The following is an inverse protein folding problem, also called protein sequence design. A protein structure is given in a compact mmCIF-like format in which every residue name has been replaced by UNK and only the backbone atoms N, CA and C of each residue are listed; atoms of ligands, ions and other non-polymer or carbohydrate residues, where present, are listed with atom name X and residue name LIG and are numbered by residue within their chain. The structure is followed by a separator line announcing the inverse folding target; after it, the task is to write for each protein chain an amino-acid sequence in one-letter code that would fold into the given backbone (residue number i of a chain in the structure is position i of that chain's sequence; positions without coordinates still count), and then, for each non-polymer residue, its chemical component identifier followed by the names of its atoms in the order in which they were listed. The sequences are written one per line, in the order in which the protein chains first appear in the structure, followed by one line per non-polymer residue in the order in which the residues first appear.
data_IF_358020247469
#
_entry.id   IF_358020247469
#
_cell.length_a   1.000
_cell.length_b   1.000
_cell.length_c   1.000
_cell.angle_alpha   90.00
_cell.angle_beta   90.00
_cell.angle_gamma   90.00
#
_symmetry.space_group_name_H-M   'P 1'
#
loop_
_entity.id
_entity.type
_entity.pdbx_description
1 polymer ?
#
# COMPACT_ATOMS: atom_id res chain seq x y z
N UNK A 1 14.43 -23.17 -10.43
CA UNK A 1 13.35 -24.16 -10.55
C UNK A 1 13.69 -25.40 -9.97
N UNK A 2 14.53 -26.12 -10.89
CA UNK A 2 14.77 -27.61 -10.23
C UNK A 2 14.90 -28.08 -8.62
N UNK A 3 15.60 -26.64 -8.06
CA UNK A 3 15.19 -26.85 -6.27
C UNK A 3 13.99 -27.01 -5.87
N UNK A 4 12.92 -26.41 -6.52
CA UNK A 4 11.31 -26.67 -6.03
C UNK A 4 10.97 -27.83 -6.41
N UNK A 5 11.23 -28.34 -7.58
CA UNK A 5 10.51 -29.56 -8.33
C UNK A 5 11.32 -30.43 -6.95
N UNK A 6 12.52 -30.76 -6.61
CA UNK A 6 13.06 -31.67 -5.69
C UNK A 6 12.47 -31.21 -4.42
N UNK A 7 11.92 -30.47 -3.49
CA UNK A 7 11.38 -30.04 -3.12
C UNK A 7 10.11 -30.14 -2.74
N UNK A 8 8.92 -30.51 -3.70
CA UNK A 8 7.58 -30.94 -4.05
C UNK A 8 8.11 -32.44 -4.18
N UNK A 9 8.36 -33.00 -4.56
CA UNK A 9 9.09 -34.21 -4.90
C UNK A 9 9.40 -35.25 -3.39
N UNK A 10 10.00 -34.68 -2.84
CA UNK A 10 10.18 -35.01 -1.57
C UNK A 10 9.33 -35.16 -0.76
N UNK A 11 8.84 -33.97 -0.41
CA UNK A 11 7.43 -33.51 0.27
C UNK A 11 6.34 -34.49 -0.08
N UNK A 12 6.10 -34.49 -1.24
CA UNK A 12 5.07 -35.64 -1.72
C UNK A 12 5.06 -37.13 -1.41
N UNK A 13 6.49 -37.72 -1.71
CA UNK A 13 6.60 -38.70 -1.29
C UNK A 13 6.75 -38.89 0.49
N UNK A 14 6.89 -37.86 1.36
CA UNK A 14 7.09 -38.02 2.99
C UNK A 14 5.58 -37.83 3.14
N UNK A 15 4.53 -37.48 2.39
CA UNK A 15 3.15 -37.86 2.85
C UNK A 15 2.80 -38.96 2.47
N UNK A 16 3.09 -39.17 1.25
CA UNK A 16 2.71 -41.02 0.63
C UNK A 16 2.92 -41.74 2.17
N UNK A 17 4.43 -42.26 2.15
CA UNK A 17 4.64 -42.72 3.19
C UNK A 17 4.19 -43.08 4.75
N UNK A 18 3.98 -42.12 4.92
CA UNK A 18 3.32 -41.27 6.55
C UNK A 18 1.84 -41.51 6.25
N UNK A 19 1.51 -41.45 5.10
CA UNK A 19 -0.20 -41.44 5.19
C UNK A 19 -0.93 -42.23 4.64
N UNK A 20 -0.01 -42.50 3.56
CA UNK A 20 -0.61 -43.50 2.32
C UNK A 20 -1.10 -42.88 1.13
N UNK A 21 -1.11 -43.67 0.19
CA UNK A 21 -1.15 -42.80 -1.46
C UNK A 21 -2.57 -41.99 -1.41
N UNK A 22 -3.63 -42.72 -0.73
CA UNK A 22 -5.38 -42.58 -0.71
C UNK A 22 -5.36 -41.16 -0.15
N UNK A 23 -4.63 -40.90 1.05
CA UNK A 23 -5.06 -40.11 1.90
C UNK A 23 -3.96 -38.13 0.91
N UNK A 24 -2.79 -38.79 0.04
CA UNK A 24 -1.98 -38.09 -0.59
C UNK A 24 -2.90 -37.44 -1.80
N UNK A 25 -3.64 -38.49 -2.40
CA UNK A 25 -4.58 -38.27 -3.44
C UNK A 25 -5.81 -37.39 -3.14
N UNK A 26 -6.76 -37.85 -2.31
CA UNK A 26 -7.63 -37.11 -1.17
C UNK A 26 -7.30 -35.53 -0.97
N UNK A 27 -6.43 -35.18 -0.26
CA UNK A 27 -5.82 -34.15 0.11
C UNK A 27 -5.60 -32.88 -1.17
N UNK A 28 -4.71 -34.09 -2.15
CA UNK A 28 -4.37 -33.42 -3.77
C UNK A 28 -5.46 -32.52 -4.23
N UNK A 29 -6.65 -33.67 -4.48
CA UNK A 29 -7.73 -33.27 -4.80
C UNK A 29 -8.62 -31.84 -4.29
N UNK A 30 -8.43 -31.82 -3.34
CA UNK A 30 -9.30 -30.96 -2.04
C UNK A 30 -8.68 -29.58 -2.16
N UNK A 31 -6.92 -29.62 -2.43
CA UNK A 31 -6.00 -28.80 -2.75
C UNK A 31 -6.06 -27.74 -3.92
N UNK A 32 -6.56 -28.76 -4.83
CA UNK A 32 -6.66 -28.44 -6.35
C UNK A 32 -8.33 -27.80 -6.44
N UNK A 33 -9.00 -28.11 -5.89
CA UNK A 33 -10.53 -27.93 -5.73
C UNK A 33 -10.33 -26.23 -5.39
N UNK A 34 -9.82 -26.22 -4.06
CA UNK A 34 -9.72 -25.07 -3.09
C UNK A 34 -9.19 -23.57 -3.93
N UNK A 35 -7.82 -24.22 -4.37
CA UNK A 35 -6.65 -23.16 -4.56
C UNK A 35 -6.84 -23.36 -5.98
N UNK A 36 -7.06 -24.01 -6.84
CA UNK A 36 -7.18 -24.20 -8.53
C UNK A 36 -5.89 -24.32 -9.16
N UNK A 37 -5.36 -23.83 -10.21
CA UNK A 37 -4.00 -23.77 -10.53
C UNK A 37 -3.69 -22.06 -10.44
N UNK A 38 -3.92 -21.95 -9.23
CA UNK A 38 -3.20 -19.79 -9.37
C UNK A 38 -2.03 -20.22 -8.53
N UNK A 39 -1.38 -20.99 -8.03
CA UNK A 39 0.10 -21.25 -7.23
C UNK A 39 1.19 -21.64 -8.63
N UNK A 40 0.24 -22.00 -9.78
CA UNK A 40 0.87 -22.14 -11.53
C UNK A 40 0.80 -21.11 -12.30
N UNK A 41 -0.11 -19.85 -11.89
CA UNK A 41 -0.45 -19.12 -12.38
C UNK A 41 0.63 -17.45 -11.91
N UNK A 42 1.90 -17.92 -12.02
CA UNK A 42 2.80 -17.30 -11.31
C UNK A 42 3.02 -15.63 -12.28
N UNK A 43 2.41 -14.68 -10.96
CA UNK A 43 2.93 -13.50 -10.97
C UNK A 43 2.82 -12.35 -11.67
N UNK A 44 2.01 -12.67 -13.02
CA UNK A 44 1.86 -12.13 -14.03
C UNK A 44 0.30 -11.32 -13.97
N UNK A 45 -0.53 -12.06 -13.64
CA UNK A 45 -2.12 -11.80 -13.28
C UNK A 45 -2.03 -10.70 -11.97
N UNK A 46 -1.03 -10.88 -11.13
CA UNK A 46 -0.70 -9.78 -9.86
C UNK A 46 -0.33 -8.51 -10.27
N UNK A 47 0.54 -8.85 -11.17
CA UNK A 47 1.19 -7.26 -11.23
C UNK A 47 0.07 -6.92 -12.50
N UNK A 48 -0.51 -7.30 -13.29
CA UNK A 48 -1.79 -7.09 -14.19
C UNK A 48 -2.69 -6.12 -13.23
N UNK A 49 -3.28 -7.18 -12.00
CA UNK A 49 -4.44 -6.36 -10.92
C UNK A 49 -3.99 -5.46 -10.44
N UNK A 50 -2.48 -5.21 -10.06
CA UNK A 50 -2.22 -4.32 -9.19
C UNK A 50 -2.16 -3.13 -10.26
N UNK A 51 -2.15 -3.07 -11.43
CA UNK A 51 -1.30 -1.81 -12.53
C UNK A 51 -2.85 -1.46 -12.78
N UNK A 52 -3.95 -2.09 -12.94
CA UNK A 52 -5.55 -2.05 -12.94
C UNK A 52 -6.26 -1.27 -11.82
N UNK A 53 -5.76 -1.83 -10.72
CA UNK A 53 -6.19 -1.65 -9.10
C UNK A 53 -5.57 0.29 -9.55
N UNK A 54 -4.74 0.14 -9.45
CA UNK A 54 -3.70 1.67 -9.44
C UNK A 54 -4.21 2.69 -10.53
N UNK A 55 -4.09 2.43 -11.93
CA UNK A 55 -5.10 2.92 -12.73
C UNK A 55 -6.60 3.41 -12.17
N UNK A 56 -7.44 2.33 -11.83
CA UNK A 56 -8.54 2.70 -11.19
C UNK A 56 -8.66 3.65 -10.21
N UNK A 57 -7.69 3.42 -9.12
CA UNK A 57 -7.39 4.54 -7.93
C UNK A 57 -7.25 5.96 -8.63
N UNK A 58 -6.59 6.25 -9.60
CA UNK A 58 -6.10 7.28 -9.92
C UNK A 58 -7.05 8.07 -10.85
N UNK A 59 -8.25 7.07 -11.76
CA UNK A 59 -9.09 7.46 -12.21
C UNK A 59 -10.48 8.53 -11.20
N UNK A 60 -10.51 7.32 -10.28
CA UNK A 60 -11.10 8.04 -8.87
C UNK A 60 -10.81 9.34 -8.94
N UNK A 61 -9.74 9.35 -8.45
CA UNK A 61 -9.12 10.13 -8.21
C UNK A 61 -9.50 11.87 -9.09
N UNK A 62 -8.67 11.54 -10.25
CA UNK A 62 -9.28 12.42 -11.09
C UNK A 62 -10.56 13.28 -11.46
N UNK A 63 -11.86 11.88 -11.52
CA UNK A 63 -13.22 12.50 -11.55
C UNK A 63 -13.33 13.26 -9.85
N UNK A 64 -12.67 12.71 -8.35
CA UNK A 64 -13.10 13.37 -7.65
C UNK A 64 -12.82 14.90 -8.14
N UNK A 65 -11.28 15.30 -8.46
CA UNK A 65 -10.45 16.57 -8.53
C UNK A 65 -11.60 17.27 -9.89
N UNK A 66 -12.24 16.62 -10.92
CA UNK A 66 -12.63 17.24 -12.08
C UNK A 66 -14.35 17.79 -10.89
N UNK A 67 -14.57 16.85 -10.24
CA UNK A 67 -16.04 17.43 -8.97
C UNK A 67 -15.94 18.24 -8.06
N UNK A 68 -14.13 18.38 -8.06
CA UNK A 68 -13.77 19.94 -6.71
C UNK A 68 -13.86 21.24 -7.75
N UNK A 69 -13.28 20.99 -8.66
CA UNK A 69 -13.02 21.97 -9.93
C UNK A 69 -14.32 22.86 -10.29
N UNK A 70 -15.44 21.67 -10.29
CA UNK A 70 -17.14 22.25 -10.50
C UNK A 70 -17.64 22.65 -9.72
N UNK A 71 -17.40 21.96 -8.11
CA UNK A 71 -17.83 22.96 -6.79
C UNK A 71 -16.98 24.31 -7.17
N UNK A 72 -17.44 25.52 -7.31
CA UNK A 72 -16.12 26.91 -6.68
C UNK A 72 -16.40 26.57 -5.33
N UNK A 73 -15.64 25.65 -4.73
CA UNK A 73 -15.32 26.25 -2.94
C UNK A 73 -14.58 27.26 -3.14
N UNK A 74 -15.42 28.32 -3.34
CA UNK A 74 -14.80 29.83 -3.10
C UNK A 74 -13.72 29.32 -1.71
N UNK A 75 -12.24 29.34 -2.27
CA UNK A 75 -11.44 29.69 -0.78
C UNK A 75 -11.57 30.84 -0.05
N UNK A 76 -12.25 31.99 -0.85
CA UNK A 76 -12.50 33.16 0.13
C UNK A 76 -13.61 33.12 0.69
N UNK A 77 -14.46 31.86 0.98
CA UNK A 77 -15.94 31.80 2.15
C UNK A 77 -14.99 31.17 2.83
N UNK A 78 -13.59 30.55 2.87
CA UNK A 78 -13.17 29.67 4.18
C UNK A 78 -12.68 30.55 5.10
N UNK A 79 -12.09 31.17 4.11
CA UNK A 79 -10.91 31.91 4.89
C UNK A 79 -11.86 33.09 5.66
N UNK A 80 -13.18 33.43 5.47
CA UNK A 80 -14.03 34.37 5.87
C UNK A 80 -14.98 33.91 6.97
N UNK A 81 -14.99 32.81 6.70
CA UNK A 81 -15.77 31.67 8.23
C UNK A 81 -15.15 31.38 9.34
N UNK A 82 -13.51 31.25 9.49
CA UNK A 82 -12.93 31.12 10.52
C UNK A 82 -12.32 32.09 10.80
N UNK A 83 -13.15 33.48 11.94
CA UNK A 83 -12.00 34.46 12.58
C UNK A 83 -11.08 33.46 12.95
N UNK A 84 -10.85 32.68 13.55
CA UNK A 84 -10.31 32.13 14.28
C UNK A 84 -8.65 30.89 13.77
N UNK A 85 -7.65 31.44 13.71
CA UNK A 85 -6.82 30.51 12.84
C UNK A 85 -5.95 29.98 14.19
N UNK A 86 -6.00 28.86 14.26
CA UNK A 86 -5.57 28.04 16.03
C UNK A 86 -3.92 27.85 15.72
N UNK A 87 -2.96 28.46 16.32
CA UNK A 87 -1.38 28.02 15.72
C UNK A 87 -1.33 26.21 16.24
N UNK A 88 -0.86 26.14 15.31
CA UNK A 88 -0.89 24.54 15.34
C UNK A 88 1.22 24.18 15.40
N UNK A 89 1.49 23.46 16.25
CA UNK A 89 2.94 22.68 16.27
C UNK A 89 2.88 20.87 15.88
N UNK A 90 4.17 21.08 14.80
CA UNK A 90 4.56 19.84 14.14
C UNK A 90 5.16 19.39 14.94
N UNK A 91 5.66 18.37 14.69
CA UNK A 91 6.69 17.52 15.59
C UNK A 91 7.20 16.46 14.66
N UNK A 92 8.66 16.36 14.34
CA UNK A 92 9.12 15.50 13.58
C UNK A 92 10.67 15.09 14.14
N UNK A 93 10.29 13.68 14.49
CA UNK A 93 11.54 13.12 15.02
C UNK A 93 12.69 12.85 13.51
N UNK A 94 13.40 13.01 14.32
CA UNK A 94 14.97 13.50 13.75
C UNK A 94 15.87 11.62 13.49
N UNK A 95 15.82 11.52 13.02
CA UNK A 95 16.93 9.73 12.91
C UNK A 95 18.11 10.07 11.44
N UNK A 96 19.24 9.17 11.64
CA UNK A 96 19.99 8.74 10.91
C UNK A 96 18.97 8.45 9.13
N UNK A 97 18.09 7.46 9.67
CA UNK A 97 17.47 6.84 8.39
C UNK A 97 16.62 7.54 7.79
N UNK A 98 16.11 8.84 8.53
CA UNK A 98 15.03 9.30 7.75
C UNK A 98 15.52 10.86 7.14
N UNK A 99 16.80 10.68 7.25
CA UNK A 99 17.30 12.27 7.26
C UNK A 99 17.37 12.51 5.95
N UNK A 100 17.13 11.96 4.89
CA UNK A 100 16.92 11.96 3.33
C UNK A 100 15.51 12.83 2.86
N UNK A 101 14.47 12.59 3.89
CA UNK A 101 12.81 12.53 3.97
C UNK A 101 12.50 14.42 4.26
N UNK A 102 13.44 14.76 5.33
CA UNK A 102 13.27 16.28 6.10
C UNK A 102 13.33 17.19 4.95
N UNK A 103 14.17 17.77 4.04
CA UNK A 103 13.83 18.17 2.75
C UNK A 103 13.03 18.12 2.24
N UNK A 104 12.18 16.84 1.52
CA UNK A 104 11.03 16.83 0.92
C UNK A 104 10.03 16.93 1.95
N UNK A 105 9.76 16.80 2.73
CA UNK A 105 8.84 16.80 4.18
C UNK A 105 8.56 18.86 4.40
N UNK A 106 9.83 19.21 4.60
CA UNK A 106 9.75 20.67 4.62
C UNK A 106 9.40 21.30 3.47
N UNK A 107 9.07 21.27 2.01
CA UNK A 107 8.22 21.48 1.29
C UNK A 107 7.52 21.59 0.80
N UNK A 108 7.05 19.97 1.32
CA UNK A 108 5.75 19.87 1.23
C UNK A 108 4.77 20.78 2.36
N UNK A 109 5.27 20.84 3.61
CA UNK A 109 4.82 21.19 4.85
C UNK A 109 4.10 22.68 4.11
N UNK A 110 5.43 23.68 3.07
CA UNK A 110 5.68 25.48 2.88
C UNK A 110 4.47 25.31 1.49
N UNK A 111 4.71 23.96 0.72
CA UNK A 111 3.35 23.93 -0.64
C UNK A 111 1.57 24.29 0.23
N UNK A 112 1.47 23.88 1.62
CA UNK A 112 0.29 23.95 2.26
C UNK A 112 -0.03 25.61 2.30
N UNK A 113 -1.73 25.44 2.27
CA UNK A 113 -2.29 27.03 2.44
C UNK A 113 -2.86 27.36 3.80
N UNK A 114 -2.48 26.24 4.78
CA UNK A 114 -2.23 27.18 6.26
C UNK A 114 -0.36 27.36 6.42
N UNK A 115 -0.53 28.80 7.30
CA UNK A 115 0.91 29.97 7.02
C UNK A 115 0.84 29.81 8.58
N UNK A 116 0.00 29.35 9.45
CA UNK A 116 0.16 29.87 10.82
C UNK A 116 0.33 28.21 11.94
N UNK A 117 1.95 27.78 11.34
CA UNK A 117 2.18 26.52 12.29
C UNK A 117 3.80 27.16 13.07
N UNK A 118 3.95 25.95 13.89
CA UNK A 118 5.54 25.58 13.95
C UNK A 118 6.02 24.77 13.71
N UNK A 119 7.20 24.46 13.98
CA UNK A 119 7.83 23.14 13.27
C UNK A 119 8.82 22.70 14.23
N UNK A 120 9.33 21.83 15.34
CA UNK A 120 9.85 21.26 16.32
C UNK A 120 10.30 20.03 15.66
N UNK A 121 12.19 19.90 15.80
CA UNK A 121 12.59 18.77 15.36
C UNK A 121 13.19 17.89 16.76
N UNK A 122 12.54 17.05 16.57
CA UNK A 122 13.36 16.12 17.65
C UNK A 122 14.73 15.36 17.53
N UNK A 123 15.45 16.05 17.58
CA UNK A 123 16.74 14.40 17.57
C UNK A 123 16.75 14.00 18.51
N UNK A 124 17.05 12.48 18.24
CA UNK A 124 17.57 11.32 19.11
C UNK A 124 18.95 11.23 18.90
N UNK A 125 19.36 11.24 19.88
CA UNK A 125 21.23 11.13 20.47
C UNK A 125 21.01 9.61 19.91
#
# INVERSE_FOLDING_TARGET
MVSRIKKLTKLSLDIIKTHGLSYYLHVAIEELENQKLDLLRGNIQIKKQQQQMQESESEKYRAFLEKLDLEPTDKDILENQLNYKPKFTIIIPFNKENSGYIEPLFTSIKEQSYDNYEIIILQSD
#
